data_IF_751784130165
#
_entry.id   IF_751784130165
#
_cell.length_a   1.000
_cell.length_b   1.000
_cell.length_c   1.000
_cell.angle_alpha   90.00
_cell.angle_beta   90.00
_cell.angle_gamma   90.00
#
_symmetry.space_group_name_H-M   'P 1'
#
loop_
_entity.id
_entity.type
_entity.pdbx_description
1 polymer ?
#
# COMPACT_ATOMS: atom_id res chain seq x y z
N UNK A 1 -8.40 32.90 4.89
CA UNK A 1 -7.02 32.68 3.85
C UNK A 1 -6.26 31.16 5.05
N UNK A 2 -5.92 30.23 4.15
CA UNK A 2 -5.16 28.94 4.82
C UNK A 2 -3.91 29.13 4.10
N UNK A 3 -2.98 29.79 5.24
CA UNK A 3 -1.50 29.67 4.99
C UNK A 3 -1.04 27.70 3.91
N UNK A 4 -0.43 28.11 3.28
CA UNK A 4 0.42 26.87 2.61
C UNK A 4 1.37 26.63 3.39
N UNK A 5 1.43 26.19 4.82
CA UNK A 5 2.75 25.44 5.22
C UNK A 5 3.38 24.61 4.47
N UNK A 6 4.18 24.28 4.76
CA UNK A 6 5.51 23.07 4.15
C UNK A 6 4.72 22.00 4.51
N UNK A 7 4.22 20.95 3.31
CA UNK A 7 3.25 19.63 3.73
C UNK A 7 5.08 18.76 3.74
N UNK A 8 5.13 18.60 5.45
CA UNK A 8 6.28 17.57 5.44
C UNK A 8 6.12 16.19 5.15
N UNK A 9 6.80 16.22 4.09
CA UNK A 9 7.08 15.26 3.30
C UNK A 9 7.22 13.77 4.53
N UNK A 10 6.88 13.19 5.23
CA UNK A 10 6.61 12.32 5.94
C UNK A 10 7.53 10.75 4.97
N UNK A 11 8.79 10.38 5.45
CA UNK A 11 9.51 9.79 4.91
C UNK A 11 9.22 8.91 3.62
N UNK A 12 8.75 9.19 2.26
CA UNK A 12 8.91 8.35 1.24
C UNK A 12 10.27 7.72 1.12
N UNK A 13 10.69 6.39 1.67
CA UNK A 13 11.89 5.72 1.23
C UNK A 13 12.08 6.20 -0.31
N UNK A 14 13.61 6.61 -0.24
CA UNK A 14 14.13 6.46 -1.43
C UNK A 14 14.01 5.28 -2.65
N UNK A 15 13.24 6.07 -4.00
CA UNK A 15 13.01 5.11 -4.58
C UNK A 15 13.97 4.01 -5.21
N UNK A 16 15.15 4.77 -4.96
CA UNK A 16 16.53 3.60 -4.99
C UNK A 16 16.68 2.74 -4.02
N UNK A 17 16.28 2.81 -2.58
CA UNK A 17 16.56 1.77 -1.38
C UNK A 17 15.46 0.66 -2.23
N UNK A 18 14.26 0.56 -2.73
CA UNK A 18 13.52 -0.22 -2.94
C UNK A 18 13.55 -1.39 -3.75
N UNK A 19 14.74 -0.78 -4.39
CA UNK A 19 15.47 -2.39 -5.19
C UNK A 19 16.17 -2.84 -4.92
N UNK A 20 17.10 -2.51 -3.66
CA UNK A 20 17.50 -3.18 -2.87
C UNK A 20 17.09 -4.70 -1.87
N UNK A 21 15.86 -3.99 -1.41
CA UNK A 21 14.87 -5.14 -0.71
C UNK A 21 14.67 -6.56 -1.94
N UNK A 22 14.68 -6.19 -3.34
CA UNK A 22 13.97 -7.20 -3.87
C UNK A 22 14.75 -8.77 -4.37
N UNK A 23 16.25 -8.72 -3.32
CA UNK A 23 16.50 -9.86 -3.72
C UNK A 23 16.44 -10.66 -2.36
N UNK A 24 15.82 -10.55 -1.41
CA UNK A 24 16.16 -11.03 0.02
C UNK A 24 14.61 -11.97 0.14
N UNK A 25 13.94 -13.46 -0.54
CA UNK A 25 13.10 -13.67 -0.74
C UNK A 25 12.37 -14.09 0.86
N UNK A 26 12.36 -13.10 1.41
CA UNK A 26 11.74 -13.22 2.61
C UNK A 26 10.32 -12.17 2.76
N UNK A 27 9.44 -12.56 2.33
CA UNK A 27 8.31 -11.58 2.62
C UNK A 27 7.42 -11.51 4.22
N UNK A 28 7.76 -12.43 5.06
CA UNK A 28 7.53 -12.47 6.44
C UNK A 28 7.51 -11.73 8.16
N UNK A 29 8.95 -11.46 7.90
CA UNK A 29 9.09 -10.36 8.68
C UNK A 29 10.22 -8.92 8.95
N UNK A 30 9.09 -8.12 8.64
CA UNK A 30 9.44 -7.16 8.56
C UNK A 30 8.76 -5.65 9.18
N UNK A 31 8.82 -5.87 10.29
CA UNK A 31 7.40 -4.63 11.40
C UNK A 31 8.74 -3.43 11.61
N UNK A 32 8.46 -2.48 10.37
CA UNK A 32 8.96 -1.41 10.45
C UNK A 32 8.33 -1.15 12.06
N UNK A 33 8.76 -0.28 13.10
CA UNK A 33 8.82 -0.27 14.52
C UNK A 33 7.20 1.27 13.94
N UNK A 34 6.04 1.21 13.98
CA UNK A 34 5.42 2.20 14.07
C UNK A 34 6.15 3.11 15.15
N UNK A 35 6.90 4.28 14.77
CA UNK A 35 7.09 5.28 15.71
C UNK A 35 6.74 6.52 15.03
N UNK A 36 5.55 7.56 16.05
CA UNK A 36 5.19 8.91 15.57
C UNK A 36 4.12 8.92 14.51
N UNK A 37 2.75 8.10 15.02
CA UNK A 37 1.73 8.77 14.58
C UNK A 37 0.88 8.38 15.97
N UNK A 38 0.74 8.90 17.20
CA UNK A 38 0.60 8.07 18.58
C UNK A 38 -0.83 8.12 18.82
N UNK A 39 -2.03 9.04 17.96
CA UNK A 39 -3.10 9.21 17.82
C UNK A 39 -4.34 9.00 16.58
N UNK A 40 -3.27 8.28 15.90
CA UNK A 40 -3.74 7.97 14.37
C UNK A 40 -4.52 6.67 14.54
N UNK A 41 -5.60 6.39 14.13
CA UNK A 41 -6.73 5.26 14.27
C UNK A 41 -6.18 4.18 12.87
N UNK A 42 -5.46 2.98 13.40
CA UNK A 42 -4.65 2.15 12.71
C UNK A 42 -6.26 1.26 11.21
N UNK A 43 -5.57 1.64 10.12
CA UNK A 43 -6.57 0.69 9.21
C UNK A 43 -6.10 0.98 7.60
N UNK A 44 -6.28 -0.92 7.61
CA UNK A 44 -6.24 -1.37 6.08
C UNK A 44 -6.87 -0.32 4.83
N UNK A 45 -6.43 -0.39 3.84
CA UNK A 45 -7.14 0.23 2.58
C UNK A 45 -6.94 -0.95 1.82
N UNK A 46 -8.11 -0.90 1.00
CA UNK A 46 -8.09 -1.83 0.41
C UNK A 46 -8.15 -0.93 -1.57
N UNK A 47 -6.59 -1.90 -2.06
CA UNK A 47 -6.25 -1.38 -3.00
C UNK A 47 -7.05 -2.66 -4.64
N UNK A 48 -7.92 -2.02 -4.93
CA UNK A 48 -8.40 -2.23 -6.23
C UNK A 48 -7.02 -2.34 -7.69
N UNK A 49 -6.11 -1.62 -7.02
CA UNK A 49 -5.07 -1.35 -9.01
C UNK A 49 -5.42 -0.20 -9.05
N UNK A 50 -6.85 0.55 -9.49
CA UNK A 50 -7.45 1.51 -10.07
C UNK A 50 -7.02 3.16 -9.00
N UNK A 51 -7.17 4.25 -9.84
CA UNK A 51 -7.12 5.40 -9.53
C UNK A 51 -7.96 6.28 -8.61
N UNK A 52 -8.52 5.14 -8.15
CA UNK A 52 -9.52 5.47 -6.98
C UNK A 52 -9.14 5.03 -6.05
N UNK A 53 -8.39 4.06 -5.63
CA UNK A 53 -8.18 3.37 -4.38
C UNK A 53 -6.65 3.85 -4.18
N UNK A 54 -5.83 3.98 -5.21
CA UNK A 54 -4.53 5.61 -5.08
C UNK A 54 -4.79 6.63 -4.31
N UNK A 55 -5.77 7.16 -4.71
CA UNK A 55 -6.24 8.67 -4.75
C UNK A 55 -6.81 8.41 -3.04
N UNK A 56 -7.60 7.87 -2.56
CA UNK A 56 -8.27 7.33 -1.21
C UNK A 56 -6.72 6.95 -0.30
N UNK A 57 -6.13 5.68 -0.88
CA UNK A 57 -4.53 5.70 -0.07
C UNK A 57 -3.55 7.16 0.41
N UNK A 58 -3.48 8.14 -1.00
CA UNK A 58 -2.94 9.33 -1.01
C UNK A 58 -3.20 10.36 -0.17
N UNK A 59 -4.70 10.70 -0.24
CA UNK A 59 -5.63 11.42 1.05
C UNK A 59 -5.36 10.88 2.03
N UNK A 60 -5.57 9.89 2.67
CA UNK A 60 -5.31 9.34 3.88
C UNK A 60 -4.20 9.06 5.06
N UNK A 61 -3.31 9.32 3.94
CA UNK A 61 -1.52 9.51 4.08
C UNK A 61 -1.13 10.91 4.13
N UNK A 62 -1.97 12.11 3.80
CA UNK A 62 -2.13 13.60 4.34
C UNK A 62 -2.64 13.88 5.62
N UNK A 63 -2.94 12.61 5.85
CA UNK A 63 -4.16 13.34 7.22
C UNK A 63 -3.84 12.49 8.82
N UNK A 64 -3.44 13.34 10.28
CA UNK A 64 -3.69 12.56 10.80
C UNK A 64 -4.63 11.47 11.62
N UNK A 65 -5.55 11.55 11.53
CA UNK A 65 -6.88 10.63 11.70
C UNK A 65 -6.62 9.36 11.63
N UNK A 66 -5.90 8.92 10.64
CA UNK A 66 -5.65 7.71 10.38
C UNK A 66 -4.12 6.70 10.05
N UNK A 67 -3.88 6.18 10.91
CA UNK A 67 -2.80 5.21 9.95
C UNK A 67 -2.79 4.06 9.25
N UNK A 68 -2.75 4.52 8.08
CA UNK A 68 -2.73 3.32 7.07
C UNK A 68 -1.72 2.05 7.69
N UNK A 69 -1.79 1.19 8.02
CA UNK A 69 -1.34 0.31 8.63
C UNK A 69 -0.71 -1.09 7.28
N UNK A 70 -1.79 -0.91 6.62
CA UNK A 70 -1.35 -2.40 5.56
C UNK A 70 -2.53 -1.52 3.91
N UNK A 71 -1.85 -2.30 3.07
CA UNK A 71 -3.14 -2.23 1.48
C UNK A 71 -3.58 -3.79 1.93
N UNK A 72 -4.74 -4.15 1.35
CA UNK A 72 -5.77 -5.18 1.44
C UNK A 72 -5.96 -5.28 0.27
N UNK A 73 -5.58 -6.54 -0.98
CA UNK A 73 -6.68 -6.80 -2.08
C UNK A 73 -6.92 -7.99 -2.07
N UNK A 74 -8.15 -8.47 -3.12
CA UNK A 74 -8.08 -9.98 -3.16
C UNK A 74 -7.81 -10.33 -5.08
N UNK A 75 -6.67 -11.72 -5.20
CA UNK A 75 -6.18 -11.93 -6.18
C UNK A 75 -6.78 -13.41 -6.71
N UNK A 76 -7.50 -13.25 -8.07
CA UNK A 76 -7.79 -14.71 -8.29
C UNK A 76 -6.27 -15.55 -8.73
N UNK A 77 -5.79 -16.05 -8.28
CA UNK A 77 -4.27 -16.95 -8.23
C UNK A 77 -4.18 -17.58 -9.52
N UNK A 78 -5.12 -18.41 -10.09
CA UNK A 78 -5.17 -18.85 -11.60
C UNK A 78 -4.72 -17.95 -12.82
N UNK A 79 -5.42 -16.57 -12.67
CA UNK A 79 -5.33 -15.57 -13.34
C UNK A 79 -4.24 -14.57 -13.44
N UNK A 80 -3.50 -14.97 -12.22
CA UNK A 80 -2.26 -13.97 -11.71
C UNK A 80 -2.84 -12.56 -11.58
N UNK A 81 -3.76 -12.26 -11.11
CA UNK A 81 -4.91 -10.93 -11.32
C UNK A 81 -5.42 -10.45 -10.51
N UNK A 82 -5.56 -8.99 -9.87
CA UNK A 82 -6.43 -8.60 -8.97
C UNK A 82 -8.29 -8.87 -9.52
N UNK A 83 -8.75 -9.52 -8.33
CA UNK A 83 -10.12 -10.06 -8.72
C UNK A 83 -11.46 -9.01 -9.82
N UNK A 84 -11.23 -8.04 -9.00
CA UNK A 84 -12.31 -6.70 -9.40
C UNK A 84 -12.13 -6.20 -10.97
N UNK A 85 -10.55 -6.17 -11.22
CA UNK A 85 -10.44 -5.15 -12.06
C UNK A 85 -9.19 -5.89 -13.71
N UNK A 86 -9.05 -7.03 -13.26
CA UNK A 86 -8.49 -8.36 -13.61
C UNK A 86 -6.68 -7.69 -13.78
N UNK A 87 -6.40 -6.46 -13.37
CA UNK A 87 -4.65 -6.03 -12.88
C UNK A 87 -4.27 -6.81 -12.59
N UNK A 88 -2.45 -6.98 -13.08
CA UNK A 88 -1.43 -8.17 -12.94
C UNK A 88 -1.07 -7.89 -12.10
N UNK A 89 -0.39 -8.95 -11.14
CA UNK A 89 -0.37 -8.83 -9.98
C UNK A 89 1.16 -8.29 -9.68
N UNK A 90 2.22 -8.05 -11.08
CA UNK A 90 2.97 -7.28 -11.12
C UNK A 90 3.22 -5.90 -10.92
N UNK A 91 1.60 -5.72 -11.05
CA UNK A 91 1.49 -4.15 -11.63
C UNK A 91 1.03 -3.50 -9.63
N UNK A 92 0.30 -4.18 -9.10
CA UNK A 92 -0.05 -4.19 -8.09
C UNK A 92 1.18 -4.34 -7.09
N UNK A 93 1.97 -5.43 -6.73
CA UNK A 93 3.11 -5.42 -6.21
C UNK A 93 4.16 -3.80 -6.60
N UNK A 94 4.21 -3.45 -7.71
CA UNK A 94 4.84 -2.34 -7.61
C UNK A 94 4.43 -1.23 -7.37
N UNK A 95 2.46 -1.06 -7.53
CA UNK A 95 2.09 0.22 -6.77
C UNK A 95 2.43 -0.07 -5.30
N UNK A 96 2.75 -1.56 -4.89
CA UNK A 96 2.59 -1.08 -3.08
C UNK A 96 4.13 -0.86 -2.60
N UNK A 97 5.12 -1.88 -3.65
CA UNK A 97 6.30 -1.09 -3.26
C UNK A 97 6.37 0.43 -3.32
N UNK A 98 5.75 1.03 -4.35
CA UNK A 98 5.98 2.96 -4.54
C UNK A 98 5.04 3.89 -3.45
N UNK A 99 4.00 2.83 -2.42
CA UNK A 99 3.24 3.27 -1.59
C UNK A 99 3.44 3.66 0.08
N UNK A 100 4.72 2.10 0.58
CA UNK A 100 4.89 2.53 1.52
C UNK A 100 4.61 1.10 2.37
N UNK A 101 3.30 1.11 2.77
CA UNK A 101 2.35 0.28 3.65
C UNK A 101 2.39 -1.28 2.77
N UNK A 102 2.25 -2.15 3.66
CA UNK A 102 2.84 -3.53 3.00
C UNK A 102 1.28 -4.06 2.30
N UNK A 103 1.41 -5.17 1.52
CA UNK A 103 0.45 -5.59 0.67
C UNK A 103 -0.17 -6.61 1.54
N UNK A 104 -1.41 -6.95 1.61
CA UNK A 104 -1.76 -8.40 1.78
C UNK A 104 -3.11 -8.87 1.43
N UNK A 105 -2.48 -10.04 0.36
CA UNK A 105 -3.32 -10.32 -0.57
C UNK A 105 -4.25 -11.55 -0.23
N UNK A 106 -5.70 -11.58 -0.98
CA UNK A 106 -6.26 -12.91 -0.22
C UNK A 106 -6.54 -13.53 -1.51
N UNK A 107 -6.21 -14.84 -1.77
CA UNK A 107 -6.39 -15.60 -3.31
C UNK A 107 -7.52 -15.76 -2.93
N UNK A 108 -8.77 -15.65 -4.26
CA UNK A 108 -9.76 -16.48 -4.20
C UNK A 108 -9.87 -17.41 -5.68
N UNK A 109 -10.93 -18.26 -5.35
CA UNK A 109 -11.05 -19.11 -6.48
C UNK A 109 -11.29 -18.30 -7.90
N UNK A 110 -10.93 -19.26 -9.10
CA UNK A 110 -11.16 -18.73 -10.13
C UNK A 110 -12.97 -18.57 -10.08
N UNK A 111 -13.92 -17.95 -10.58
CA UNK A 111 -15.51 -18.14 -11.09
C UNK A 111 -15.23 -19.10 -11.87
N UNK A 112 -16.31 -20.25 -11.68
CA UNK A 112 -17.40 -20.98 -12.31
C UNK A 112 -17.26 -21.21 -13.25
#
# INVERSE_FOLDING_TARGET
MRGSGPVATRCAPDIAACSAFAKAGVFADAVAPCSEAADAKPRPVVMSGGKDAAWTLHTLQQGDDVGVVALLTTVTAEYDRIATHGIRCDLLHAQARSTGPRLVEAAIPAPL
#
